data_IF_612502657957
#
_entry.id   IF_612502657957
#
_cell.length_a   1.000
_cell.length_b   1.000
_cell.length_c   1.000
_cell.angle_alpha   90.00
_cell.angle_beta   90.00
_cell.angle_gamma   90.00
#
_symmetry.space_group_name_H-M   'P 1'
#
loop_
_entity.id
_entity.type
_entity.pdbx_description
1 polymer ?
#
# COMPACT_ATOMS: atom_id res chain seq x y z
N UNK A 1 -17.19 -18.29 2.11
CA UNK A 1 -16.79 -16.75 2.30
C UNK A 1 -16.04 -16.23 1.33
N UNK A 2 -14.89 -17.10 0.72
CA UNK A 2 -14.11 -16.78 -0.35
C UNK A 2 -14.85 -16.15 -1.89
N UNK A 3 -15.84 -17.14 -1.90
CA UNK A 3 -16.60 -16.90 -3.34
C UNK A 3 -17.45 -15.45 -3.12
N UNK A 4 -18.55 -15.51 -1.53
CA UNK A 4 -19.26 -14.25 -1.42
C UNK A 4 -18.32 -12.83 -1.56
N UNK A 5 -16.78 -12.79 -1.24
CA UNK A 5 -16.12 -11.99 -1.43
C UNK A 5 -15.51 -11.41 -2.87
N UNK A 6 -15.06 -12.85 -3.42
CA UNK A 6 -14.86 -12.43 -4.74
C UNK A 6 -16.30 -11.90 -5.75
N UNK A 7 -17.69 -12.38 -5.60
CA UNK A 7 -18.62 -11.97 -5.95
C UNK A 7 -18.62 -10.27 -5.69
N UNK A 8 -18.43 -10.18 -4.79
CA UNK A 8 -19.00 -8.42 -3.83
C UNK A 8 -17.61 -7.48 -4.67
N UNK A 9 -16.79 -8.32 -4.80
CA UNK A 9 -15.56 -7.36 -5.31
C UNK A 9 -15.57 -7.19 -7.23
N UNK A 10 -16.06 -8.05 -7.60
CA UNK A 10 -16.32 -8.15 -9.31
C UNK A 10 -17.75 -7.11 -9.01
N UNK A 11 -18.95 -7.20 -8.53
CA UNK A 11 -19.70 -5.82 -8.34
C UNK A 11 -19.71 -4.63 -8.26
N UNK A 12 -18.27 -4.33 -7.77
CA UNK A 12 -17.69 -2.84 -7.50
C UNK A 12 -16.59 -2.54 -7.72
N UNK A 13 -15.99 -3.69 -9.26
CA UNK A 13 -15.04 -3.32 -10.17
C UNK A 13 -15.11 -1.65 -10.13
N UNK A 14 -16.06 -1.08 -11.07
CA UNK A 14 -15.66 -0.17 -11.58
C UNK A 14 -15.06 1.09 -10.24
N UNK A 15 -15.61 0.94 -8.90
CA UNK A 15 -15.90 1.81 -8.24
C UNK A 15 -13.99 1.29 -7.69
N UNK A 16 -13.62 -0.07 -7.34
CA UNK A 16 -12.15 0.02 -7.10
C UNK A 16 -11.34 0.57 -8.57
N UNK A 17 -11.32 0.54 -9.93
CA UNK A 17 -10.94 1.31 -10.59
C UNK A 17 -10.57 2.68 -10.35
N UNK A 18 -11.98 3.00 -10.31
CA UNK A 18 -11.91 4.45 -9.93
C UNK A 18 -11.08 5.24 -8.55
N UNK A 19 -11.35 4.32 -7.72
CA UNK A 19 -10.05 4.70 -6.23
C UNK A 19 -8.79 4.08 -6.71
N UNK A 20 -8.72 3.55 -7.55
CA UNK A 20 -6.77 3.10 -7.94
C UNK A 20 -6.43 4.84 -9.04
N UNK A 21 -7.79 4.91 -10.05
CA UNK A 21 -7.07 6.17 -10.55
C UNK A 21 -6.90 7.37 -9.99
N UNK A 22 -7.61 7.14 -8.93
CA UNK A 22 -7.71 8.24 -7.68
C UNK A 22 -6.25 8.29 -7.14
N UNK A 23 -5.82 7.74 -7.24
CA UNK A 23 -4.13 7.61 -6.07
C UNK A 23 -2.93 7.62 -7.08
N UNK A 24 -3.77 6.76 -8.68
CA UNK A 24 -2.51 6.83 -9.62
C UNK A 24 -1.90 8.22 -10.38
N UNK A 25 -3.34 9.26 -10.56
CA UNK A 25 -2.92 10.64 -10.90
C UNK A 25 -2.72 11.58 -10.07
N UNK A 26 -2.54 11.06 -8.15
CA UNK A 26 -1.99 12.04 -7.40
C UNK A 26 -0.86 11.99 -7.66
N UNK A 27 -0.06 10.98 -8.30
CA UNK A 27 1.30 10.95 -8.34
C UNK A 27 2.32 11.06 -7.04
N UNK A 28 3.00 10.44 -6.96
CA UNK A 28 3.85 10.33 -5.51
C UNK A 28 5.44 9.98 -5.03
N UNK A 29 5.87 10.75 -6.38
CA UNK A 29 7.61 10.49 -6.44
C UNK A 29 7.98 10.69 -5.03
N UNK A 30 8.64 9.71 -4.50
CA UNK A 30 9.36 9.88 -2.98
C UNK A 30 10.41 10.92 -2.74
N UNK A 31 10.95 11.39 -3.84
CA UNK A 31 11.62 12.85 -3.58
C UNK A 31 11.27 13.83 -4.04
N UNK A 32 9.47 13.83 -3.70
CA UNK A 32 8.89 15.40 -4.23
C UNK A 32 7.69 15.15 -2.64
N UNK A 33 7.95 15.74 -1.55
CA UNK A 33 7.82 15.72 -0.45
C UNK A 33 6.25 16.23 -0.27
N UNK A 34 5.66 17.32 -1.42
CA UNK A 34 4.98 18.00 -1.54
C UNK A 34 3.70 16.97 -2.08
N UNK A 35 4.32 15.96 -2.92
CA UNK A 35 3.27 14.84 -3.81
C UNK A 35 3.04 14.11 -2.86
N UNK A 36 3.94 13.75 -2.36
CA UNK A 36 3.39 12.63 -1.03
C UNK A 36 2.62 13.03 -0.60
N UNK A 37 2.66 13.81 0.37
CA UNK A 37 1.35 14.70 1.23
C UNK A 37 0.08 14.77 0.47
N UNK A 38 0.20 14.93 -0.53
CA UNK A 38 -1.18 15.39 -1.27
C UNK A 38 -1.65 13.78 -1.64
N UNK A 39 -0.80 12.81 -2.09
CA UNK A 39 -1.29 11.43 -2.01
C UNK A 39 -1.64 11.05 -0.57
N UNK A 40 -0.96 11.15 0.30
CA UNK A 40 -1.24 10.51 1.65
C UNK A 40 -2.59 10.82 1.75
N UNK A 41 -3.26 12.60 1.81
CA UNK A 41 -3.78 12.81 2.25
C UNK A 41 -5.56 12.09 1.11
N UNK A 42 -4.96 11.88 -0.35
CA UNK A 42 -5.85 11.53 -0.56
C UNK A 42 -6.10 9.88 -0.13
N UNK A 43 -5.54 9.34 0.08
CA UNK A 43 -4.98 7.77 0.84
C UNK A 43 -6.04 7.95 1.92
N UNK A 44 -6.35 8.27 2.72
CA UNK A 44 -6.66 8.94 4.01
C UNK A 44 -7.90 8.79 4.00
N UNK A 45 -8.10 9.56 3.29
CA UNK A 45 -9.51 9.99 2.91
C UNK A 45 -10.56 9.04 2.27
N UNK A 46 -9.78 8.23 1.02
CA UNK A 46 -10.13 7.01 0.43
C UNK A 46 -10.17 5.70 1.69
N UNK A 47 -9.41 5.64 2.57
CA UNK A 47 -9.85 4.56 3.23
C UNK A 47 -10.78 5.10 4.26
N UNK A 48 -10.69 6.34 4.66
CA UNK A 48 -12.10 6.78 6.09
C UNK A 48 -13.61 6.45 5.05
N UNK A 49 -13.82 6.94 3.91
CA UNK A 49 -14.70 6.51 3.12
C UNK A 49 -15.05 5.04 2.78
N UNK A 50 -14.26 4.45 2.40
CA UNK A 50 -15.17 3.07 1.84
C UNK A 50 -14.49 1.86 3.06
N UNK A 51 -14.16 2.40 4.18
CA UNK A 51 -14.11 1.48 5.48
C UNK A 51 -14.37 2.26 7.06
N UNK A 52 -14.67 3.46 7.08
CA UNK A 52 -15.00 4.46 7.79
C UNK A 52 -13.96 4.33 9.09
N UNK A 53 -13.30 4.16 9.19
CA UNK A 53 -12.20 3.75 9.84
C UNK A 53 -10.95 4.95 9.72
N UNK A 54 -10.75 5.42 11.27
CA UNK A 54 -9.83 6.85 11.59
C UNK A 54 -8.32 5.88 11.29
N UNK A 55 -7.47 6.74 10.33
CA UNK A 55 -5.78 6.86 10.05
C UNK A 55 -5.02 7.32 11.09
N UNK A 56 -4.01 6.79 11.76
CA UNK A 56 -3.17 7.34 12.52
C UNK A 56 -1.96 7.86 11.76
N UNK A 57 -1.47 9.03 11.44
CA UNK A 57 -0.48 9.17 10.21
C UNK A 57 0.83 9.50 11.51
N UNK A 58 2.07 9.09 11.35
CA UNK A 58 3.25 9.27 12.10
C UNK A 58 3.69 10.62 11.13
N UNK A 59 4.50 10.82 12.28
CA UNK A 59 5.57 12.15 11.47
C UNK A 59 6.63 11.44 11.69
N UNK A 60 7.13 12.07 10.22
CA UNK A 60 8.45 11.41 10.01
C UNK A 60 9.34 12.89 9.58
N UNK A 61 10.73 12.39 10.06
CA UNK A 61 11.64 13.93 10.22
C UNK A 61 11.86 14.65 8.55
N UNK A 62 11.62 14.01 7.30
CA UNK A 62 11.54 13.87 5.58
C UNK A 62 10.32 13.99 5.25
N UNK A 63 9.08 13.98 5.82
CA UNK A 63 8.21 14.04 5.14
C UNK A 63 7.39 12.66 5.16
N UNK A 64 7.76 11.59 4.82
CA UNK A 64 7.35 10.38 4.41
C UNK A 64 6.70 9.76 4.87
N UNK A 65 5.22 10.10 5.70
CA UNK A 65 4.78 10.08 6.72
C UNK A 65 3.92 8.61 6.76
N UNK A 66 4.74 7.79 7.33
CA UNK A 66 3.50 6.59 7.29
C UNK A 66 1.64 6.72 7.86
N UNK A 67 1.27 5.89 7.16
CA UNK A 67 0.05 5.75 7.50
C UNK A 67 -0.62 4.48 8.37
N UNK A 68 -1.21 4.84 9.43
CA UNK A 68 -1.80 3.62 10.00
C UNK A 68 -2.91 3.30 10.16
N UNK A 69 -3.50 2.35 10.20
CA UNK A 69 -5.37 2.07 9.98
C UNK A 69 -5.70 0.27 10.40
N UNK A 70 -6.75 0.14 11.16
CA UNK A 70 -7.01 -0.99 11.59
C UNK A 70 -8.44 -1.62 11.45
N UNK A 71 -8.46 -2.70 11.18
CA UNK A 71 -10.05 -3.56 11.56
C UNK A 71 -10.61 -4.70 11.91
N UNK A 72 -11.40 -5.25 12.36
CA UNK A 72 -11.45 -6.28 13.38
C UNK A 72 -11.09 -6.29 15.12
N UNK A 73 -10.90 -7.18 15.79
CA UNK A 73 -11.15 -7.10 17.14
C UNK A 73 -10.84 -8.17 17.82
N UNK A 74 -10.31 -9.16 16.85
CA UNK A 74 -9.52 -10.67 17.26
C UNK A 74 -8.18 -10.46 18.15
N UNK A 75 -7.68 -11.44 18.60
CA UNK A 75 -7.04 -11.54 19.46
C UNK A 75 -5.69 -11.40 18.83
N UNK A 76 -5.34 -12.77 17.65
CA UNK A 76 -4.71 -12.40 16.76
C UNK A 76 -4.40 -11.58 15.37
N UNK A 77 -3.20 -10.75 15.28
CA UNK A 77 -2.66 -9.79 14.77
C UNK A 77 -2.57 -10.05 13.04
N UNK A 78 -2.87 -9.38 12.49
CA UNK A 78 -2.45 -9.87 10.78
C UNK A 78 -1.70 -8.59 10.35
N UNK A 79 -0.61 -8.34 10.12
CA UNK A 79 0.17 -6.83 9.28
C UNK A 79 0.00 -6.70 7.92
N UNK A 80 -0.54 -5.95 7.39
CA UNK A 80 -0.87 -5.73 6.38
C UNK A 80 0.51 -4.48 5.82
N UNK A 81 1.20 -4.47 5.00
CA UNK A 81 2.45 -3.80 4.44
C UNK A 81 2.14 -3.04 3.09
N UNK A 82 2.44 -2.00 2.71
CA UNK A 82 2.27 -1.05 1.40
C UNK A 82 2.73 0.07 1.40
N UNK A 83 3.24 0.36 0.45
CA UNK A 83 3.94 1.56 0.07
C UNK A 83 3.31 2.89 -1.07
N UNK A 84 3.11 3.76 -0.62
CA UNK A 84 2.17 4.74 -1.15
C UNK A 84 2.89 5.48 -2.53
N UNK A 85 4.49 5.57 -2.09
CA UNK A 85 5.07 6.40 -2.88
C UNK A 85 5.70 5.41 -4.35
N UNK A 86 6.60 6.23 -5.06
CA UNK A 86 6.98 5.61 -6.70
C UNK A 86 8.20 5.96 -6.73
N UNK A 87 9.28 5.73 -7.78
CA UNK A 87 10.77 5.87 -8.26
C UNK A 87 10.23 7.27 -9.19
N UNK A 88 8.99 7.18 -9.80
CA UNK A 88 8.50 7.92 -11.32
C UNK A 88 8.52 9.61 -10.20
N UNK A 89 9.38 10.29 -11.51
CA UNK A 89 9.20 11.49 -12.08
C UNK A 89 8.14 12.13 -12.01
N UNK A 90 7.17 13.22 -11.54
CA UNK A 90 5.88 13.77 -11.40
C UNK A 90 6.19 13.97 -13.35
N UNK A 91 4.71 13.79 -13.56
CA UNK A 91 4.41 14.06 -15.42
C UNK A 91 5.62 12.71 -16.28
N UNK A 92 6.01 11.73 -15.70
CA UNK A 92 6.87 10.73 -16.05
C UNK A 92 6.15 9.67 -17.07
N UNK A 93 4.86 9.33 -16.54
CA UNK A 93 3.99 8.50 -16.87
C UNK A 93 2.54 9.17 -16.98
N UNK A 94 2.24 8.54 -17.98
CA UNK A 94 0.54 8.94 -17.66
C UNK A 94 -0.27 8.21 -17.95
N UNK A 95 -1.28 7.98 -17.35
CA UNK A 95 -2.46 7.37 -16.91
C UNK A 95 -3.06 6.55 -18.14
N UNK A 96 -3.60 5.65 -17.90
CA UNK A 96 -4.73 5.55 -19.54
C UNK A 96 -5.02 4.20 -19.02
N UNK A 97 -5.99 3.96 -19.73
CA UNK A 97 -6.66 2.09 -19.72
C UNK A 97 -6.66 1.51 -21.43
N UNK A 98 -6.01 0.17 -21.30
CA UNK A 98 -5.90 -0.21 -22.59
C UNK A 98 -6.64 -1.73 -23.06
N UNK A 99 -7.76 -2.10 -23.26
CA UNK A 99 -8.36 -3.48 -23.29
C UNK A 99 -8.61 -3.18 -21.71
N UNK A 100 -7.73 -4.61 -21.25
CA UNK A 100 -7.88 -5.13 -19.97
C UNK A 100 -6.84 -4.84 -19.00
N UNK A 101 -5.72 -3.59 -19.50
CA UNK A 101 -4.42 -3.09 -18.79
C UNK A 101 -4.67 -1.78 -18.16
N UNK A 102 -4.50 -1.16 -16.84
CA UNK A 102 -4.14 0.23 -16.80
C UNK A 102 -2.84 0.95 -16.72
N UNK A 103 -2.40 2.06 -17.09
CA UNK A 103 -0.65 2.30 -17.10
C UNK A 103 -1.34 3.24 -16.11
N UNK A 104 0.31 3.48 -15.43
CA UNK A 104 -0.05 4.61 -14.88
C UNK A 104 1.35 4.52 -13.66
N UNK A 105 2.04 6.07 -12.80
CA UNK A 105 2.75 5.71 -12.23
C UNK A 105 2.46 5.21 -10.54
N UNK A 106 3.29 3.50 -10.00
CA UNK A 106 2.60 3.34 -9.59
C UNK A 106 1.30 2.38 -9.26
N UNK A 107 0.49 2.17 -10.34
CA UNK A 107 -0.49 1.15 -10.59
C UNK A 107 -0.45 -0.26 -10.39
N UNK A 108 1.07 -0.52 -10.73
CA UNK A 108 1.25 -1.89 -10.19
C UNK A 108 2.34 -2.15 -9.07
N UNK A 109 2.78 -1.30 -9.33
CA UNK A 109 4.08 -0.79 -7.73
C UNK A 109 3.80 0.46 -6.62
N UNK A 110 3.12 0.18 -6.03
CA UNK A 110 2.19 -0.75 -5.38
C UNK A 110 0.65 -0.63 -5.10
N UNK A 111 -0.04 0.75 -6.23
CA UNK A 111 -0.95 1.10 -5.38
C UNK A 111 -2.09 0.27 -5.57
N UNK A 112 -1.96 -0.27 -6.83
CA UNK A 112 -2.69 -1.55 -6.60
C UNK A 112 -3.02 -2.48 -5.43
N UNK A 113 -2.27 -2.47 -4.42
CA UNK A 113 -2.11 -3.78 -3.52
C UNK A 113 -2.55 -2.84 -2.40
N UNK A 114 -2.65 -1.68 -2.52
CA UNK A 114 -2.82 -0.59 -1.22
C UNK A 114 -4.75 -0.24 -1.68
N UNK A 115 -4.99 -0.23 -2.67
CA UNK A 115 -6.71 -0.41 -3.07
C UNK A 115 -6.93 -1.88 -2.78
N UNK A 116 -6.40 -2.65 -3.12
CA UNK A 116 -6.72 -4.38 -2.61
C UNK A 116 -6.94 -4.31 -1.15
N UNK A 117 -5.89 -4.02 -0.45
CA UNK A 117 -6.09 -4.16 0.82
C UNK A 117 -7.18 -3.13 1.85
N UNK A 118 -7.38 -1.83 0.85
CA UNK A 118 -8.61 -1.03 1.33
C UNK A 118 -10.18 -1.74 1.01
N UNK A 119 -9.97 -2.24 -0.05
CA UNK A 119 -11.57 -3.06 -0.65
C UNK A 119 -11.45 -4.68 0.34
N UNK A 120 -10.40 -5.03 0.80
CA UNK A 120 -10.72 -5.94 1.85
C UNK A 120 -11.74 -5.96 2.66
N UNK A 121 -11.15 -4.52 3.40
CA UNK A 121 -11.80 -4.43 4.68
C UNK A 121 -13.11 -3.78 4.22
N UNK A 122 -13.75 -2.97 3.24
CA UNK A 122 -14.60 -2.70 3.09
C UNK A 122 -15.70 -3.94 2.40
N UNK A 123 -15.46 -5.15 1.56
CA UNK A 123 -15.93 -6.14 1.60
C UNK A 123 -16.02 -6.99 2.95
N UNK A 124 -15.55 -7.25 4.06
CA UNK A 124 -15.44 -7.85 4.62
C UNK A 124 -16.72 -6.96 5.91
N UNK A 125 -16.68 -5.81 5.69
CA UNK A 125 -17.38 -4.35 6.78
C UNK A 125 -18.98 -4.83 5.90
N UNK A 126 -19.15 -4.97 4.50
CA UNK A 126 -20.56 -4.69 3.44
C UNK A 126 -20.88 -6.00 3.78
N UNK A 127 -20.63 -7.11 3.75
CA UNK A 127 -21.16 -8.73 3.81
C UNK A 127 -21.24 -8.84 5.26
N UNK A 128 -20.57 -7.80 6.34
CA UNK A 128 -21.15 -8.54 7.76
C UNK A 128 -20.05 -9.15 8.38
N UNK A 129 -18.89 -9.57 7.32
CA UNK A 129 -18.02 -11.02 7.71
C UNK A 129 -17.38 -10.71 8.98
N UNK A 130 -17.17 -11.16 9.68
CA UNK A 130 -15.74 -11.06 11.02
C UNK A 130 -14.73 -11.47 10.41
N UNK A 131 -13.53 -11.11 10.46
CA UNK A 131 -12.50 -11.63 10.03
C UNK A 131 -11.87 -12.79 11.14
N UNK A 132 -12.45 -12.24 12.67
CA UNK A 132 -12.01 -13.18 13.76
C UNK A 132 -10.64 -12.76 13.92
N UNK A 133 -9.81 -11.68 13.32
CA UNK A 133 -8.46 -11.38 13.72
C UNK A 133 -8.65 -9.37 13.49
N UNK A 134 -7.54 -9.50 14.23
CA UNK A 134 -7.41 -7.71 13.88
C UNK A 134 -6.52 -7.55 12.94
N UNK A 135 -6.90 -7.18 12.18
CA UNK A 135 -6.02 -6.83 10.57
C UNK A 135 -5.62 -5.36 10.79
N UNK A 136 -4.19 -4.98 11.02
CA UNK A 136 -3.59 -4.06 10.72
C UNK A 136 -2.35 -3.22 9.44
N UNK A 137 -3.16 -2.31 8.84
CA UNK A 137 -2.52 -1.96 7.90
C UNK A 137 -1.39 -0.47 8.05
N UNK A 138 -0.11 -0.90 7.54
CA UNK A 138 0.51 0.13 7.43
C UNK A 138 1.14 0.63 5.92
N UNK A 139 1.07 1.75 5.78
CA UNK A 139 1.25 2.37 4.21
C UNK A 139 2.15 3.36 4.73
N UNK A 140 3.72 3.25 3.93
CA UNK A 140 4.43 4.44 3.96
C UNK A 140 4.93 5.33 2.59
N UNK A 141 6.06 6.25 2.89
CA UNK A 141 6.17 6.94 1.62
C UNK A 141 7.24 7.08 1.60
N UNK A 142 8.28 5.98 1.86
CA UNK A 142 9.72 5.97 1.84
C UNK A 142 10.25 4.65 1.51
N UNK A 143 9.21 3.85 0.84
CA UNK A 143 9.51 2.35 0.66
C UNK A 143 10.71 2.32 -0.88
N UNK A 144 10.69 2.85 -1.39
CA UNK A 144 11.47 3.34 -3.22
C UNK A 144 12.73 3.60 -2.13
N UNK A 145 13.21 4.24 -1.03
CA UNK A 145 14.18 4.53 -0.96
C UNK A 145 14.69 3.83 0.05
N UNK A 146 13.94 2.60 0.33
CA UNK A 146 14.58 1.70 1.44
C UNK A 146 14.11 2.14 2.79
N UNK A 147 13.07 2.74 2.96
CA UNK A 147 12.24 2.94 4.25
C UNK A 147 13.19 3.49 5.44
N UNK A 148 13.76 4.12 5.30
CA UNK A 148 14.57 4.95 6.37
C UNK A 148 14.10 5.41 7.45
N UNK A 149 12.90 5.94 7.35
CA UNK A 149 12.22 6.63 8.30
C UNK A 149 10.96 5.65 8.77
N UNK A 150 10.43 4.74 7.86
CA UNK A 150 9.27 3.90 8.20
C UNK A 150 9.76 2.11 8.87
N UNK A 151 10.57 2.10 9.09
CA UNK A 151 11.73 0.54 9.03
C UNK A 151 10.99 0.37 10.65
N UNK A 152 11.63 1.44 11.69
CA UNK A 152 11.41 1.15 12.82
C UNK A 152 9.64 0.71 13.13
N UNK A 153 9.03 1.96 12.88
CA UNK A 153 7.28 1.89 13.53
C UNK A 153 7.28 0.29 12.57
N UNK A 154 7.08 0.13 10.98
CA UNK A 154 6.70 -1.18 10.77
C UNK A 154 7.61 -2.30 11.60
N UNK A 155 8.60 -2.31 12.14
CA UNK A 155 9.34 -3.36 12.50
C UNK A 155 8.80 -3.80 14.38
N UNK A 156 8.29 -2.37 14.60
CA UNK A 156 7.54 -2.54 15.87
C UNK A 156 6.39 -3.13 15.80
N UNK A 157 5.41 -2.57 15.15
CA UNK A 157 3.71 -3.23 14.61
C UNK A 157 4.08 -4.36 13.90
N UNK A 158 5.87 -5.53 13.61
CA UNK A 158 5.46 -6.86 13.05
C UNK A 158 5.34 -7.71 14.34
N UNK A 159 6.25 -7.45 15.52
CA UNK A 159 6.51 -7.88 16.45
C UNK A 159 5.73 -9.20 17.25
N UNK A 160 4.32 -8.76 17.33
CA UNK A 160 2.99 -9.35 17.81
C UNK A 160 2.66 -9.75 16.49
N UNK A 161 2.57 -9.63 15.50
CA UNK A 161 2.04 -10.06 14.02
C UNK A 161 2.05 -11.55 13.93
N UNK A 162 1.31 -12.31 13.54
CA UNK A 162 0.53 -13.69 13.45
C UNK A 162 1.40 -13.47 12.21
N UNK A 163 1.46 -13.25 11.27
CA UNK A 163 1.69 -12.90 10.07
C UNK A 163 1.84 -11.81 9.12
N UNK A 164 2.84 -10.81 8.24
CA UNK A 164 3.05 -10.04 7.52
C UNK A 164 2.77 -10.23 6.55
N UNK A 165 1.61 -9.53 5.55
CA UNK A 165 1.17 -9.56 4.06
C UNK A 165 1.87 -8.59 3.60
N UNK A 166 2.74 -8.20 2.95
CA UNK A 166 3.32 -7.39 1.77
C UNK A 166 2.66 -7.17 0.63
N UNK A 167 1.49 -6.46 0.26
CA UNK A 167 0.48 -5.88 -0.39
C UNK A 167 1.40 -5.69 -2.11
N UNK A 168 2.70 -6.18 -2.20
CA UNK A 168 3.42 -6.11 -3.60
C UNK A 168 2.95 -6.70 -4.10
N UNK A 169 3.15 -6.41 -6.13
CA UNK A 169 2.85 -7.03 -7.09
C UNK A 169 2.96 -8.92 -7.08
N UNK A 170 2.29 -10.04 -7.15
CA UNK A 170 2.97 -11.16 -7.48
C UNK A 170 3.41 -11.55 -8.73
N UNK A 171 4.26 -12.91 -8.77
CA UNK A 171 4.81 -13.02 -9.31
C UNK A 171 3.87 -13.02 -11.02
N UNK A 172 4.36 -13.35 -12.15
CA UNK A 172 3.60 -13.14 -13.66
C UNK A 172 2.86 -14.45 -13.58
N UNK A 173 2.78 -15.20 -12.56
CA UNK A 173 2.06 -16.35 -12.92
C UNK A 173 0.38 -16.23 -11.87
N UNK A 174 0.74 -15.24 -10.83
CA UNK A 174 0.05 -14.35 -9.83
C UNK A 174 0.06 -15.31 -8.36
N UNK A 175 1.34 -15.76 -8.27
CA UNK A 175 1.54 -17.12 -7.18
C UNK A 175 2.38 -15.72 -6.45
N UNK A 176 2.01 -16.16 -4.85
CA UNK A 176 2.69 -15.67 -3.91
C UNK A 176 4.26 -15.23 -3.39
N UNK A 177 4.80 -14.37 -3.48
CA UNK A 177 6.40 -14.62 -2.95
C UNK A 177 6.56 -14.73 -1.45
N UNK A 178 7.05 -16.04 -1.04
CA UNK A 178 7.23 -16.61 0.28
C UNK A 178 8.77 -16.51 0.23
N UNK A 179 9.24 -15.98 0.03
CA UNK A 179 10.60 -15.72 0.13
C UNK A 179 11.72 -14.69 -1.11
N UNK A 180 12.61 -14.40 0.15
CA UNK A 180 13.40 -13.02 -1.24
C UNK A 180 15.09 -13.50 -0.57
N UNK A 181 15.90 -12.86 -1.73
CA UNK A 181 17.48 -12.48 -1.39
C UNK A 181 17.82 -12.02 -0.56
N UNK A 182 19.01 -11.70 -0.03
CA UNK A 182 19.14 -10.46 0.63
C UNK A 182 20.00 -9.58 -1.12
N UNK A 183 19.72 -8.11 -0.29
CA UNK A 183 20.70 -7.10 -1.28
C UNK A 183 21.70 -6.82 0.06
N UNK A 184 23.05 -6.47 -1.12
CA UNK A 184 24.10 -5.73 -0.22
C UNK A 184 24.49 -5.16 -1.27
N UNK A 185 24.57 -3.64 -0.52
CA UNK A 185 25.28 -2.46 -1.45
C UNK A 185 26.70 -2.53 -0.78
N UNK A 186 27.91 -1.71 -1.78
CA UNK A 186 28.77 -1.15 -1.32
C UNK A 186 29.58 -0.34 -2.28
N UNK A 187 29.74 0.90 -1.36
CA UNK A 187 30.55 1.79 -1.92
C UNK A 187 31.96 1.75 -2.10
N UNK A 188 32.60 2.32 -3.22
CA UNK A 188 34.35 2.32 -3.35
C UNK A 188 34.40 3.15 -3.89
N UNK A 189 35.32 4.03 -3.07
CA UNK A 189 35.70 5.16 -3.18
C UNK A 189 37.30 5.02 -3.52
N UNK A 190 37.95 5.22 -5.17
CA UNK A 190 39.31 5.11 -5.66
C UNK A 190 39.51 6.69 -5.35
N UNK A 191 40.98 7.16 -4.56
CA UNK A 191 41.89 7.98 -4.77
C UNK A 191 42.79 7.71 -5.77
N UNK A 192 42.77 8.31 -6.91
CA UNK A 192 44.23 8.56 -7.63
C UNK A 192 45.27 9.91 -7.63
N UNK A 193 46.27 9.55 -8.08
CA UNK A 193 47.09 10.80 -7.97
C UNK A 193 46.79 11.02 -9.67
#
# INVERSE_FOLDING_TARGET
MEQKILAYLKEHEAEIFEDLKTLVLAEASTSDIDALAKVREKLVTLIKERTGEDCFVYEAENGHCPVRFQYGKGEEKILFIGHYDTVHLIGALKYYAERNELHGPGVYDMKGGLVSAIWTVKAYKDLGIDPGKRLEFIFNGDEETGSAESSEIICELAKDAKAALVCEPCTANGDLKTGRKGLVRFTVRVHGK
#
